data_IF_645921152704
#
_entry.id   IF_645921152704
#
_cell.length_a   1.000
_cell.length_b   1.000
_cell.length_c   1.000
_cell.angle_alpha   90.00
_cell.angle_beta   90.00
_cell.angle_gamma   90.00
#
_symmetry.space_group_name_H-M   'P 1'
#
loop_
_entity.id
_entity.type
_entity.pdbx_description
1 polymer ?
#
# COMPACT_ATOMS: atom_id res chain seq x y z
N UNK A 1 -18.43 6.26 8.07
CA UNK A 1 -18.53 4.50 8.41
C UNK A 1 -19.13 3.10 7.49
N UNK A 2 -20.09 4.05 6.67
CA UNK A 2 -20.90 3.30 5.28
C UNK A 2 -19.47 2.70 4.61
N UNK A 3 -18.77 3.68 3.72
CA UNK A 3 -17.79 3.26 3.41
C UNK A 3 -16.57 2.40 3.37
N UNK A 4 -16.19 2.55 4.64
CA UNK A 4 -15.22 1.80 6.06
C UNK A 4 -15.74 0.45 5.57
N UNK A 5 -17.09 0.25 5.79
CA UNK A 5 -17.68 -1.65 6.31
C UNK A 5 -17.57 -2.20 4.73
N UNK A 6 -18.14 -1.03 3.56
CA UNK A 6 -18.34 -1.65 1.97
C UNK A 6 -16.90 -2.26 1.65
N UNK A 7 -16.06 -1.07 1.24
CA UNK A 7 -14.76 -1.63 1.64
C UNK A 7 -14.05 -2.54 2.09
N UNK A 8 -14.28 -2.72 3.36
CA UNK A 8 -14.10 -4.29 4.00
C UNK A 8 -14.23 -5.29 3.46
N UNK A 9 -15.34 -5.43 3.85
CA UNK A 9 -15.89 -6.24 3.05
C UNK A 9 -15.96 -6.77 1.80
N UNK A 10 -15.47 -5.73 0.62
CA UNK A 10 -15.01 -5.99 -0.43
C UNK A 10 -13.44 -6.72 -0.29
N UNK A 11 -12.38 -5.98 0.65
CA UNK A 11 -11.42 -6.57 0.74
C UNK A 11 -11.08 -7.80 1.32
N UNK A 12 -12.08 -8.33 2.25
CA UNK A 12 -12.02 -9.53 2.88
C UNK A 12 -12.75 -10.31 1.86
N UNK A 13 -13.66 -10.19 1.04
CA UNK A 13 -14.30 -11.51 -0.22
C UNK A 13 -13.10 -11.61 -0.81
N UNK A 14 -12.03 -10.53 -1.67
CA UNK A 14 -11.20 -10.60 -2.48
C UNK A 14 -10.35 -11.60 -1.74
N UNK A 15 -9.83 -11.08 -0.60
CA UNK A 15 -8.55 -12.37 0.31
C UNK A 15 -8.95 -13.54 0.35
N UNK A 16 -10.47 -13.90 1.00
CA UNK A 16 -10.93 -15.07 0.94
C UNK A 16 -11.39 -15.70 -0.10
N UNK A 17 -12.03 -15.29 -1.60
CA UNK A 17 -11.87 -15.87 -2.61
C UNK A 17 -11.34 -16.47 -3.58
N UNK A 18 -10.26 -15.24 -3.59
CA UNK A 18 -8.93 -14.90 -4.56
C UNK A 18 -7.89 -15.45 -4.16
N UNK A 19 -7.21 -15.37 -2.56
CA UNK A 19 -6.05 -15.77 -2.14
C UNK A 19 -6.36 -17.06 -0.54
N UNK A 20 -7.65 -17.27 -0.48
CA UNK A 20 -8.12 -18.65 0.16
C UNK A 20 -7.58 -17.80 1.85
N UNK A 21 -7.57 -16.34 2.10
CA UNK A 21 -7.20 -15.58 3.61
C UNK A 21 -8.35 -15.57 4.02
N UNK A 22 -9.13 -15.49 5.41
CA UNK A 22 -9.81 -15.26 5.98
C UNK A 22 -9.39 -13.82 6.94
N UNK A 23 -9.34 -13.04 6.13
CA UNK A 23 -9.12 -11.54 6.80
C UNK A 23 -7.24 -11.75 7.26
N UNK A 24 -7.13 -10.70 8.34
CA UNK A 24 -5.83 -10.44 8.60
C UNK A 24 -5.12 -11.03 9.49
N UNK A 25 -5.84 -11.99 10.01
CA UNK A 25 -4.97 -13.51 11.30
C UNK A 25 -5.11 -14.36 9.85
N UNK A 26 -6.26 -14.38 9.43
CA UNK A 26 -6.54 -16.04 8.81
C UNK A 26 -7.18 -16.49 9.36
N UNK A 27 -7.77 -16.47 10.32
CA UNK A 27 -9.04 -16.84 11.50
C UNK A 27 -10.20 -16.44 11.46
N UNK A 28 -10.91 -15.49 10.38
CA UNK A 28 -11.89 -14.89 10.19
C UNK A 28 -12.24 -13.77 11.39
N UNK A 29 -11.42 -13.20 12.25
CA UNK A 29 -11.79 -12.46 14.07
C UNK A 29 -11.94 -11.06 12.50
N UNK A 30 -12.39 -10.24 13.49
CA UNK A 30 -13.48 -9.42 12.73
C UNK A 30 -12.14 -8.08 12.68
N UNK A 31 -12.10 -7.50 11.84
CA UNK A 31 -11.34 -6.67 11.43
C UNK A 31 -12.00 -4.69 11.72
N UNK A 32 -11.18 -4.38 12.57
CA UNK A 32 -11.83 -2.97 13.28
C UNK A 32 -11.71 -2.02 12.27
N UNK A 33 -12.38 -1.35 12.11
CA UNK A 33 -12.34 0.28 11.27
C UNK A 33 -12.60 1.78 12.50
N UNK A 34 -11.69 2.48 12.43
CA UNK A 34 -12.16 3.63 12.82
C UNK A 34 -12.07 4.94 11.95
N UNK A 35 -13.38 5.60 11.77
CA UNK A 35 -13.29 6.74 10.94
C UNK A 35 -13.84 7.88 11.93
N UNK A 36 -13.30 8.71 11.32
CA UNK A 36 -13.28 10.26 12.17
C UNK A 36 -12.57 10.76 12.88
N UNK A 37 -11.60 10.39 12.55
CA UNK A 37 -10.03 9.87 13.42
C UNK A 37 -9.22 11.65 13.67
N UNK A 38 -9.13 12.35 14.44
CA UNK A 38 -8.35 13.56 14.69
C UNK A 38 -6.94 13.26 15.00
N UNK A 39 -6.04 14.53 15.07
CA UNK A 39 -5.17 14.36 15.43
C UNK A 39 -4.53 16.08 15.78
N UNK A 40 -4.08 16.32 17.22
CA UNK A 40 -4.28 17.29 17.59
C UNK A 40 -5.57 18.54 18.03
N UNK A 41 -6.55 17.57 17.43
CA UNK A 41 -8.09 18.31 17.93
C UNK A 41 -8.18 18.72 16.44
N UNK A 42 -7.59 18.75 15.02
CA UNK A 42 -7.88 18.48 13.67
C UNK A 42 -8.04 17.17 12.97
N UNK A 43 -8.86 17.33 11.54
CA UNK A 43 -9.13 16.57 11.40
C UNK A 43 -7.53 15.75 10.30
N UNK A 44 -7.27 14.91 10.74
CA UNK A 44 -6.61 13.95 10.04
C UNK A 44 -6.51 13.48 8.83
N UNK A 45 -5.26 14.14 7.74
CA UNK A 45 -5.14 13.46 6.43
C UNK A 45 -4.50 12.93 5.97
N UNK A 46 -4.58 11.37 6.74
CA UNK A 46 -3.88 9.87 6.56
C UNK A 46 -4.99 9.19 6.79
N UNK A 47 -4.62 7.40 6.57
CA UNK A 47 -5.29 6.44 7.22
C UNK A 47 -3.59 5.28 7.60
N UNK A 48 -4.06 4.68 8.39
CA UNK A 48 -3.35 3.74 8.94
C UNK A 48 -3.69 2.41 9.85
N UNK A 49 -3.05 1.64 9.65
CA UNK A 49 -3.01 0.21 10.31
C UNK A 49 -1.97 0.62 11.63
N UNK A 50 -2.49 0.31 13.07
CA UNK A 50 -1.56 0.37 13.68
C UNK A 50 -1.06 -0.81 14.86
N UNK A 51 -2.07 -1.78 14.62
CA UNK A 51 -1.40 -3.35 14.82
C UNK A 51 -2.48 -4.09 15.31
N UNK A 52 -4.01 -3.49 15.45
CA UNK A 52 -4.77 -3.59 16.07
C UNK A 52 -5.83 -3.20 15.03
N UNK A 53 -5.96 -2.14 14.93
CA UNK A 53 -7.23 -1.21 14.05
C UNK A 53 -6.95 -0.51 12.87
N UNK A 54 -7.71 -0.49 11.94
CA UNK A 54 -7.43 0.59 11.01
C UNK A 54 -8.05 1.95 11.25
N UNK A 55 -7.43 3.10 11.13
CA UNK A 55 -7.51 4.51 11.10
C UNK A 55 -7.78 5.28 10.03
N UNK A 56 -8.95 5.71 9.73
CA UNK A 56 -9.24 6.92 8.60
C UNK A 56 -9.26 8.11 9.71
N UNK A 57 -8.89 9.15 9.16
CA UNK A 57 -9.15 10.68 8.71
C UNK A 57 -9.83 10.98 8.14
N UNK A 58 -10.68 11.80 8.22
CA UNK A 58 -11.83 13.22 7.40
C UNK A 58 -11.30 13.57 6.24
N UNK A 59 -9.64 13.68 6.29
CA UNK A 59 -9.18 14.81 5.45
C UNK A 59 -8.75 15.84 5.64
N UNK A 60 -9.01 16.56 4.93
CA UNK A 60 -8.55 18.31 4.98
C UNK A 60 -8.82 18.96 3.49
N UNK A 61 -7.57 20.00 2.75
CA UNK A 61 -7.45 20.91 2.39
C UNK A 61 -6.85 19.83 1.16
N UNK A 62 -5.98 18.95 1.36
CA UNK A 62 -5.36 17.55 0.30
C UNK A 62 -6.06 16.54 -0.35
N UNK A 63 -6.58 15.96 1.17
CA UNK A 63 -7.78 14.99 0.60
C UNK A 63 -8.93 15.04 1.01
N UNK A 64 -9.65 14.19 0.66
CA UNK A 64 -11.28 14.16 1.06
C UNK A 64 -11.42 12.82 1.85
N UNK A 65 -12.28 12.13 2.66
CA UNK A 65 -12.23 11.22 3.78
C UNK A 65 -11.70 9.98 2.77
N UNK A 66 -10.58 9.60 3.43
CA UNK A 66 -9.97 8.57 3.21
C UNK A 66 -10.91 7.03 3.57
N UNK A 67 -11.61 7.03 4.43
CA UNK A 67 -12.06 5.24 4.36
C UNK A 67 -13.07 5.51 3.07
N UNK A 68 -13.58 6.49 2.01
CA UNK A 68 -13.92 6.53 0.90
C UNK A 68 -13.43 5.57 -0.48
N UNK A 69 -11.78 5.71 -0.34
CA UNK A 69 -10.96 4.67 -1.31
C UNK A 69 -10.68 3.40 -0.93
N UNK A 70 -10.78 2.48 -1.77
CA UNK A 70 -10.98 1.01 -1.71
C UNK A 70 -10.05 0.60 -1.63
N UNK A 71 -8.84 1.22 -2.47
CA UNK A 71 -6.98 0.71 -2.88
C UNK A 71 -6.86 1.49 -1.40
N UNK A 72 -6.64 2.77 -0.69
CA UNK A 72 -5.99 3.32 0.76
C UNK A 72 -6.42 2.11 1.96
N UNK A 73 -8.36 1.41 1.29
CA UNK A 73 -8.24 0.75 2.33
C UNK A 73 -7.97 -1.01 2.52
N UNK A 74 -7.52 -1.16 0.93
CA UNK A 74 -7.44 -2.81 1.17
C UNK A 74 -5.19 -2.19 1.25
N UNK A 75 -4.74 -0.85 0.93
CA UNK A 75 -3.21 -0.94 1.50
C UNK A 75 -2.99 -0.86 2.79
N UNK A 76 -3.78 -0.77 3.67
CA UNK A 76 -3.61 -0.86 5.15
C UNK A 76 -4.50 -1.82 6.01
N UNK A 77 -5.15 -2.59 5.09
CA UNK A 77 -5.58 -4.16 5.33
C UNK A 77 -4.42 -5.05 5.39
N UNK A 78 -3.85 -4.68 4.21
CA UNK A 78 -2.15 -5.47 3.43
C UNK A 78 -1.60 -5.08 4.41
N UNK A 79 -1.14 -4.31 5.36
CA UNK A 79 -0.13 -3.88 6.35
C UNK A 79 -0.25 -4.61 7.63
N UNK A 80 -1.64 -5.14 7.99
CA UNK A 80 -1.83 -6.35 8.72
C UNK A 80 -1.64 -7.53 8.30
N UNK A 81 -1.48 -7.59 6.98
CA UNK A 81 -1.70 -8.96 6.56
C UNK A 81 0.08 -9.11 6.53
N UNK A 82 0.73 -8.06 6.04
CA UNK A 82 2.10 -8.31 6.09
C UNK A 82 2.93 -8.50 7.94
N UNK A 83 2.49 -8.18 8.48
CA UNK A 83 2.51 -8.18 10.17
C UNK A 83 2.45 -9.34 10.53
N UNK A 84 1.33 -10.25 9.58
CA UNK A 84 1.09 -11.95 10.30
C UNK A 84 1.61 -12.96 9.51
N UNK A 85 2.34 -12.69 8.61
CA UNK A 85 3.15 -13.18 7.60
C UNK A 85 4.89 -13.15 7.70
N UNK A 86 5.45 -12.40 7.10
CA UNK A 86 6.57 -12.20 7.37
C UNK A 86 7.63 -10.79 7.66
N UNK A 87 6.19 -10.21 8.59
CA UNK A 87 6.99 -9.26 9.07
C UNK A 87 7.99 -8.42 9.13
N UNK A 88 7.71 -7.64 7.82
CA UNK A 88 8.80 -6.69 7.36
C UNK A 88 8.71 -5.66 8.52
N UNK A 89 10.01 -4.94 8.88
CA UNK A 89 10.15 -4.29 9.44
C UNK A 89 9.86 -3.23 8.75
N UNK A 90 9.79 -1.66 9.53
CA UNK A 90 8.92 -0.24 8.70
C UNK A 90 10.15 0.37 8.52
N UNK A 91 11.43 0.49 8.12
CA UNK A 91 12.57 0.84 7.80
C UNK A 91 12.84 0.44 6.19
N UNK A 92 13.79 1.29 5.77
CA UNK A 92 14.88 1.56 4.81
C UNK A 92 14.21 0.81 3.58
N UNK A 93 14.78 -0.68 3.04
CA UNK A 93 14.41 -1.28 2.09
C UNK A 93 12.87 -2.12 2.49
N UNK A 94 13.31 -2.96 3.78
CA UNK A 94 12.29 -4.05 4.47
C UNK A 94 11.23 -2.95 4.04
N UNK A 95 10.93 -1.70 5.00
CA UNK A 95 9.59 -0.70 4.45
C UNK A 95 9.14 -0.34 3.60
N UNK A 96 10.23 0.20 2.53
CA UNK A 96 9.50 -0.20 1.15
C UNK A 96 9.04 -1.22 0.72
N UNK A 97 9.56 -2.65 0.65
CA UNK A 97 8.51 -3.66 0.34
C UNK A 97 7.67 -3.44 0.82
N UNK A 98 7.46 -3.23 2.65
CA UNK A 98 6.46 -3.21 3.33
C UNK A 98 5.20 -2.48 2.17
N UNK A 99 5.39 -1.17 1.85
CA UNK A 99 4.64 -0.48 1.33
C UNK A 99 4.30 -0.86 -0.18
N UNK A 100 5.68 -1.07 -0.53
CA UNK A 100 4.78 -1.94 -1.83
C UNK A 100 3.90 -2.77 -1.70
N UNK A 101 4.41 -3.95 -1.01
CA UNK A 101 3.15 -4.74 -0.93
C UNK A 101 1.54 -4.47 -0.91
N UNK A 102 1.36 -3.24 0.11
CA UNK A 102 0.36 -3.15 0.64
C UNK A 102 -0.19 -2.29 -0.77
N UNK A 103 0.67 -1.24 -1.74
CA UNK A 103 0.16 -0.72 -3.12
C UNK A 103 -0.40 -1.62 -3.77
N UNK A 104 0.33 -2.80 -3.91
CA UNK A 104 0.10 -3.45 -5.05
C UNK A 104 -1.38 -4.60 -5.03
N UNK A 105 -1.54 -4.91 -3.24
CA UNK A 105 -3.09 -5.33 -3.02
C UNK A 105 -3.37 -4.41 -3.05
N UNK A 106 -3.26 -3.24 -3.11
CA UNK A 106 -4.62 -1.91 -3.29
C UNK A 106 -5.20 -2.06 -4.88
N UNK A 107 -3.90 -1.80 -5.89
CA UNK A 107 -3.93 -2.18 -7.41
C UNK A 107 -5.15 -3.18 -7.68
N UNK A 108 -4.89 -4.41 -6.77
CA UNK A 108 -5.28 -5.68 -6.88
C UNK A 108 -6.85 -6.06 -6.81
N UNK A 109 -7.41 -4.97 -5.76
CA UNK A 109 -8.62 -5.14 -5.36
C UNK A 109 -9.30 -4.20 -5.97
N UNK A 110 -8.93 -3.31 -6.00
CA UNK A 110 -9.22 -1.87 -7.30
C UNK A 110 -8.49 -1.82 -7.72
N UNK A 111 -9.09 -2.80 -8.99
CA UNK A 111 -8.33 -2.82 -10.26
C UNK A 111 -9.12 -1.73 -11.65
N UNK A 112 -9.18 -1.44 -11.36
CA UNK A 112 -9.22 -0.02 -12.44
C UNK A 112 -8.27 0.40 -13.48
N UNK A 113 -7.59 0.70 -12.59
CA UNK A 113 -5.75 1.67 -13.01
C UNK A 113 -4.93 0.80 -11.77
N UNK A 114 -3.83 2.10 -12.07
CA UNK A 114 -2.83 1.53 -11.49
C UNK A 114 -2.63 3.15 -10.55
N UNK A 115 -3.06 3.73 -10.65
CA UNK A 115 -3.21 5.43 -9.52
C UNK A 115 -3.61 4.50 -7.76
N UNK A 116 -3.21 5.02 -7.02
CA UNK A 116 -3.68 4.90 -5.51
C UNK A 116 -3.99 6.31 -5.06
N UNK A 117 -5.39 6.16 -4.25
CA UNK A 117 -5.70 7.27 -3.83
C UNK A 117 -6.30 8.46 -4.46
N UNK A 118 -6.89 8.15 -5.67
CA UNK A 118 -6.90 8.90 -7.15
C UNK A 118 -8.80 9.33 -6.51
N UNK A 119 -9.61 8.72 -5.69
CA UNK A 119 -10.55 8.87 -5.46
C UNK A 119 -10.83 9.84 -4.25
N UNK A 120 -10.05 10.10 -3.50
CA UNK A 120 -9.41 11.28 -2.29
C UNK A 120 -8.63 12.12 -2.76
N UNK A 121 -7.72 12.11 -3.58
CA UNK A 121 -6.98 13.43 -3.71
C UNK A 121 -7.38 14.79 -4.28
N UNK A 122 -7.00 15.64 -4.17
CA UNK A 122 -7.47 16.88 -4.37
C UNK A 122 -6.37 17.34 -5.47
N UNK A 123 -6.30 17.50 -6.96
CA UNK A 123 -6.23 17.41 -8.05
C UNK A 123 -5.03 19.05 -7.79
N UNK A 124 -5.27 19.82 -6.88
CA UNK A 124 -4.94 20.86 -7.25
C UNK A 124 -3.34 20.66 -5.47
N UNK A 125 -3.59 19.45 -4.98
CA UNK A 125 -2.25 19.53 -4.59
C UNK A 125 -1.91 17.86 -5.34
N UNK A 126 -2.14 17.50 -5.75
CA UNK A 126 -1.49 16.05 -6.71
C UNK A 126 -2.02 16.29 -8.00
N UNK A 127 -1.04 16.84 -8.62
CA UNK A 127 -1.36 17.29 -10.10
C UNK A 127 -1.03 15.74 -11.23
N UNK A 128 -0.43 14.84 -10.44
CA UNK A 128 -0.87 13.47 -11.15
C UNK A 128 -2.23 12.87 -10.88
N UNK A 129 -3.11 13.15 -9.98
CA UNK A 129 -4.75 12.90 -9.75
C UNK A 129 -4.67 11.72 -8.83
N UNK A 130 -3.38 11.51 -8.60
CA UNK A 130 -3.57 10.30 -7.54
C UNK A 130 -1.92 10.21 -6.21
N UNK A 131 -2.00 10.11 -4.82
CA UNK A 131 -1.08 9.75 -4.12
C UNK A 131 0.16 9.06 -4.68
N UNK A 132 -0.28 7.66 -5.31
CA UNK A 132 0.98 7.32 -6.14
C UNK A 132 0.51 6.88 -7.56
N UNK A 133 1.14 6.66 -8.40
CA UNK A 133 1.27 5.91 -9.77
C UNK A 133 1.83 4.66 -9.87
N UNK A 134 1.44 3.84 -9.49
CA UNK A 134 2.55 2.20 -9.38
C UNK A 134 2.95 1.51 -11.08
N UNK A 135 2.16 2.38 -11.85
CA UNK A 135 2.97 2.44 -13.47
C UNK A 135 3.93 3.08 -13.95
N UNK A 136 3.87 4.30 -13.45
CA UNK A 136 4.81 4.93 -13.28
C UNK A 136 5.07 6.14 -12.07
N UNK A 137 5.79 5.59 -11.59
CA UNK A 137 6.33 6.19 -10.40
C UNK A 137 6.59 7.38 -10.26
N UNK A 138 7.51 8.16 -11.72
CA UNK A 138 7.75 9.48 -11.75
C UNK A 138 6.93 10.51 -11.89
N UNK A 139 5.29 9.80 -12.13
CA UNK A 139 4.53 11.17 -12.68
C UNK A 139 3.83 11.68 -11.34
N UNK A 140 4.24 11.06 -10.34
CA UNK A 140 3.86 11.45 -8.83
C UNK A 140 4.14 13.28 -8.53
N UNK A 141 5.46 13.01 -8.99
CA UNK A 141 6.14 14.94 -9.25
C UNK A 141 7.17 15.39 -10.34
N UNK A 142 8.17 16.19 -9.88
CA UNK A 142 9.25 16.56 -11.20
C UNK A 142 10.10 15.69 -9.87
N UNK A 143 11.05 15.54 -10.55
CA UNK A 143 12.61 14.90 -9.76
C UNK A 143 13.17 15.50 -8.53
N UNK A 144 12.82 14.70 -7.47
CA UNK A 144 13.22 15.66 -6.37
C UNK A 144 12.09 16.25 -5.28
N UNK A 145 10.74 16.22 -6.17
CA UNK A 145 9.51 16.89 -5.76
C UNK A 145 9.43 15.67 -4.66
N UNK A 146 8.29 16.07 -3.68
CA UNK A 146 7.65 15.49 -2.69
C UNK A 146 6.97 14.21 -2.77
N UNK A 147 6.13 14.08 -3.81
CA UNK A 147 5.62 12.92 -4.59
C UNK A 147 6.26 12.07 -5.71
N UNK A 148 6.96 12.28 -6.01
CA UNK A 148 8.08 11.94 -6.91
C UNK A 148 8.84 10.74 -6.43
N UNK A 149 8.63 8.85 -7.10
CA UNK A 149 9.08 8.11 -6.79
C UNK A 149 10.22 7.31 -7.62
N UNK A 150 11.18 6.75 -7.20
CA UNK A 150 12.12 6.33 -8.30
C UNK A 150 11.63 4.85 -8.62
N UNK A 151 11.40 4.36 -10.21
CA UNK A 151 10.99 3.46 -10.61
C UNK A 151 12.40 2.38 -11.05
N UNK A 152 13.54 2.58 -10.60
CA UNK A 152 14.67 1.84 -10.81
C UNK A 152 15.76 1.78 -9.75
N UNK A 153 16.23 0.64 -9.73
CA UNK A 153 17.35 0.70 -8.60
C UNK A 153 18.39 1.71 -9.02
N UNK A 154 18.55 2.29 -9.86
CA UNK A 154 19.75 3.29 -10.24
C UNK A 154 19.44 4.67 -9.54
N UNK A 155 17.97 5.07 -9.72
CA UNK A 155 17.49 5.83 -8.88
C UNK A 155 17.13 6.13 -7.13
N UNK A 156 17.50 4.31 -6.64
CA UNK A 156 17.50 4.95 -5.18
C UNK A 156 17.94 5.82 -4.64
N UNK A 157 16.94 5.96 -3.84
CA UNK A 157 17.39 7.03 -2.86
C UNK A 157 17.62 6.77 -1.16
N UNK A 158 18.94 6.90 -1.31
CA UNK A 158 19.66 6.53 -0.01
C UNK A 158 19.23 8.03 0.97
N UNK A 159 18.36 7.61 2.36
CA UNK A 159 17.78 8.46 3.27
C UNK A 159 18.04 8.11 4.69
N UNK A 160 18.35 9.20 5.45
CA UNK A 160 18.14 8.54 6.91
C UNK A 160 17.06 8.08 7.11
N UNK A 161 17.21 7.33 8.43
CA UNK A 161 15.88 6.72 8.73
C UNK A 161 14.79 7.74 9.70
N UNK A 162 15.37 9.36 9.80
CA UNK A 162 14.52 10.51 10.40
C UNK A 162 13.90 10.96 9.21
N UNK A 163 14.39 10.27 8.07
CA UNK A 163 13.40 11.02 6.78
C UNK A 163 12.23 9.90 6.13
N UNK A 164 11.17 9.50 6.51
CA UNK A 164 10.45 8.69 5.93
C UNK A 164 10.58 7.22 5.85
N UNK A 165 11.26 7.30 7.79
CA UNK A 165 11.68 5.43 7.82
C UNK A 165 13.07 4.86 7.00
N UNK A 166 13.68 5.93 6.39
CA UNK A 166 14.81 6.01 5.50
C UNK A 166 14.48 5.57 4.09
N UNK A 167 13.10 6.40 3.84
CA UNK A 167 12.75 6.42 2.59
C UNK A 167 11.62 5.06 1.94
N UNK A 168 11.05 5.14 3.00
CA UNK A 168 10.26 3.55 2.83
C UNK A 168 8.24 3.94 1.74
N UNK A 169 8.52 5.31 1.58
CA UNK A 169 7.28 5.59 0.79
C UNK A 169 8.13 6.35 -0.46
N UNK A 170 9.17 6.49 -0.50
CA UNK A 170 9.76 7.35 -1.37
C UNK A 170 10.08 5.82 -2.41
N UNK A 171 10.86 5.12 -1.82
CA UNK A 171 11.61 3.81 -2.90
C UNK A 171 10.56 2.47 -2.81
N UNK A 172 9.47 2.70 -1.98
CA UNK A 172 8.40 1.55 -2.74
C UNK A 172 8.46 2.00 -4.01
N UNK A 173 8.40 2.95 -5.12
CA UNK A 173 8.42 2.99 -6.41
C UNK A 173 8.74 1.62 -6.81
N UNK A 174 10.18 1.71 -6.63
CA UNK A 174 10.86 0.52 -7.40
C UNK A 174 9.98 -0.65 -7.87
N UNK A 175 9.65 -1.40 -6.41
CA UNK A 175 9.21 -2.45 -6.75
C UNK A 175 7.77 -2.15 -7.18
N UNK A 176 7.07 -1.70 -6.70
CA UNK A 176 5.88 -1.43 -7.33
C UNK A 176 5.53 -0.80 -9.31
N UNK A 177 6.92 -0.31 -9.40
CA UNK A 177 7.05 -0.67 -10.83
C UNK A 177 7.45 -1.90 -11.53
N UNK A 178 7.88 -2.75 -10.37
CA UNK A 178 8.37 -3.80 -11.16
C UNK A 178 7.26 -5.13 -11.10
N UNK A 179 6.14 -4.98 -10.24
CA UNK A 179 5.04 -5.34 -10.29
C UNK A 179 4.61 -5.11 -10.94
N UNK A 180 3.78 -3.88 -11.27
CA UNK A 180 3.05 -3.76 -13.13
C UNK A 180 3.65 -4.10 -14.16
N UNK A 181 5.04 -4.19 -14.39
CA UNK A 181 5.47 -5.02 -15.51
C UNK A 181 5.25 -6.89 -15.33
N UNK A 182 5.33 -6.84 -14.29
CA UNK A 182 5.23 -8.41 -14.20
C UNK A 182 3.21 -8.66 -14.43
N UNK A 183 2.43 -7.72 -13.92
CA UNK A 183 1.43 -7.63 -14.18
C UNK A 183 0.77 -7.46 -15.26
N UNK A 184 1.46 -6.82 -16.79
CA UNK A 184 1.35 -6.53 -17.92
C UNK A 184 1.74 -7.80 -18.31
N UNK A 185 2.82 -8.65 -18.15
CA UNK A 185 3.29 -9.95 -18.71
C UNK A 185 2.17 -10.86 -18.64
N UNK A 186 1.99 -11.47 -17.30
CA UNK A 186 1.00 -12.64 -16.71
C UNK A 186 0.03 -12.13 -16.41
N UNK A 187 -0.81 -10.84 -16.21
CA UNK A 187 -1.95 -10.85 -15.98
C UNK A 187 -1.57 -10.41 -14.53
N UNK A 188 -3.05 -9.31 -14.08
CA UNK A 188 -2.88 -9.19 -12.43
C UNK A 188 -3.34 -9.92 -11.36
N UNK A 189 -4.16 -11.55 -12.19
CA UNK A 189 -4.38 -12.37 -11.34
C UNK A 189 -3.11 -13.32 -11.11
N UNK A 190 -2.40 -13.54 -11.56
CA UNK A 190 -1.35 -14.69 -11.60
C UNK A 190 -0.46 -13.38 -10.72
N UNK A 191 0.12 -12.58 -10.78
CA UNK A 191 0.73 -11.34 -10.72
C UNK A 191 0.80 -11.41 -8.54
N UNK A 192 -1.05 -10.81 -8.55
CA UNK A 192 -1.69 -10.90 -7.21
C UNK A 192 -1.18 -12.01 -6.31
N UNK A 193 -1.54 -13.78 -6.95
CA UNK A 193 -0.87 -15.26 -6.60
C UNK A 193 0.47 -15.07 -6.18
N UNK A 194 1.05 -14.84 -7.14
CA UNK A 194 2.20 -14.71 -6.63
C UNK A 194 2.92 -13.76 -5.51
N UNK A 195 2.66 -12.28 -5.68
CA UNK A 195 2.60 -11.87 -4.14
C UNK A 195 2.38 -12.49 -3.18
N UNK A 196 0.92 -13.17 -2.95
CA UNK A 196 0.47 -13.22 -1.73
C UNK A 196 1.08 -14.60 -1.41
N UNK A 197 1.41 -15.67 -2.23
CA UNK A 197 2.66 -17.02 -1.99
C UNK A 197 3.58 -16.21 -1.47
N UNK A 198 4.43 -15.36 -1.82
CA UNK A 198 5.81 -14.53 -1.49
C UNK A 198 5.31 -14.29 0.46
N UNK A 199 3.96 -13.96 0.37
CA UNK A 199 3.77 -13.40 1.91
C UNK A 199 3.13 -14.65 2.64
N UNK A 200 2.53 -15.44 2.08
CA UNK A 200 2.20 -16.42 2.71
C UNK A 200 3.11 -17.78 3.16
N UNK A 201 3.97 -18.17 2.16
CA UNK A 201 5.04 -19.08 2.34
C UNK A 201 6.33 -18.37 2.69
N UNK A 202 6.44 -17.28 3.65
CA UNK A 202 7.54 -16.51 4.29
C UNK A 202 8.29 -16.60 3.72
N UNK A 203 8.47 -16.50 2.40
CA UNK A 203 9.74 -16.51 1.66
C UNK A 203 10.44 -14.96 1.87
N UNK A 204 10.39 -14.16 2.48
CA UNK A 204 10.92 -13.02 3.33
C UNK A 204 11.24 -13.19 4.68
N UNK A 205 12.06 -12.51 5.22
CA UNK A 205 11.91 -12.07 6.81
C UNK A 205 11.73 -10.62 6.88
N UNK A 206 12.29 -10.54 8.15
CA UNK A 206 11.64 -8.75 8.98
C UNK A 206 12.50 -7.98 7.80
N UNK A 207 13.95 -8.65 7.32
CA UNK A 207 15.03 -7.48 7.23
C UNK A 207 14.87 -7.63 5.66
N UNK A 208 14.49 -8.60 5.01
CA UNK A 208 14.32 -8.77 3.25
C UNK A 208 14.59 -7.25 2.64
N UNK A 209 15.71 -7.34 1.60
CA UNK A 209 15.57 -6.20 0.85
C UNK A 209 15.05 -6.76 -0.53
N UNK A 210 14.82 -5.61 -1.56
CA UNK A 210 14.64 -5.43 -3.08
C UNK A 210 15.17 -6.86 -3.46
N UNK A 211 16.18 -6.94 -3.59
CA UNK A 211 16.70 -8.36 -4.03
C UNK A 211 16.00 -9.55 -3.54
N UNK A 212 15.59 -10.18 -2.23
CA UNK A 212 15.17 -11.19 -1.60
C UNK A 212 14.51 -10.88 -2.56
N UNK A 213 13.26 -10.14 -2.29
CA UNK A 213 11.93 -10.23 -3.19
C UNK A 213 11.97 -10.81 -4.50
N UNK A 214 13.18 -10.20 -5.10
CA UNK A 214 13.17 -10.20 -6.43
C UNK A 214 13.49 -12.17 -6.76
N UNK A 215 14.43 -12.63 -5.96
CA UNK A 215 14.45 -13.94 -5.52
C UNK A 215 13.42 -14.86 -5.61
N UNK A 216 12.56 -14.24 -4.63
CA UNK A 216 11.19 -15.39 -4.46
C UNK A 216 10.38 -15.15 -5.49
N UNK A 217 10.27 -13.95 -6.29
CA UNK A 217 9.17 -13.77 -6.95
C UNK A 217 9.52 -14.56 -8.26
#
# INVERSE_FOLDING_TARGET
>A
PVSAHENMARIYEYFLTKQGRAGISNDATATISIVHVTEDGESMENAYWNGVFMAYGDGGEALSPLAGSLDIAAHEMTHGIIERTVNLEYRNQSGALNESFADIFGMMIDDGDWFLGEDVVNKDHFPSGALRDVQNPHNGDTQGGWYWQPAHMDEFQEMDESEDNGGVHVNSGIPNRAAYLIAEEIGREKTAKLYYHILDAAYLTPRSQFIDCRLAA
#
